data_IF_661328300087
#
_entry.id   IF_661328300087
#
_cell.length_a   1.000
_cell.length_b   1.000
_cell.length_c   1.000
_cell.angle_alpha   90.00
_cell.angle_beta   90.00
_cell.angle_gamma   90.00
#
_symmetry.space_group_name_H-M   'P 1'
#
loop_
_entity.id
_entity.type
_entity.pdbx_description
1 polymer ?
#
# COMPACT_ATOMS: atom_id res chain seq x y z
N UNK A 1 -2.84 -13.95 -6.93
CA UNK A 1 -1.97 -14.43 -5.68
C UNK A 1 -0.42 -14.20 -7.13
N UNK A 2 -0.56 -14.50 -8.58
CA UNK A 2 0.37 -14.81 -9.42
C UNK A 2 1.22 -13.17 -9.44
N UNK A 3 0.55 -12.28 -9.11
CA UNK A 3 1.11 -10.78 -8.90
C UNK A 3 2.06 -10.37 -7.54
N UNK A 4 1.89 -11.76 -6.39
CA UNK A 4 2.45 -11.19 -4.97
C UNK A 4 3.58 -12.12 -5.01
N UNK A 5 3.71 -13.44 -5.92
CA UNK A 5 4.91 -14.30 -6.30
C UNK A 5 5.67 -13.40 -7.40
N UNK A 6 5.65 -12.70 -8.16
CA UNK A 6 6.36 -11.56 -8.67
C UNK A 6 7.00 -10.67 -8.32
N UNK A 7 6.15 -9.96 -6.80
CA UNK A 7 6.49 -9.17 -6.72
C UNK A 7 7.46 -9.71 -5.38
N UNK A 8 7.24 -10.77 -4.81
CA UNK A 8 7.77 -11.53 -3.89
C UNK A 8 9.65 -12.05 -4.60
N UNK A 9 9.34 -12.66 -5.88
CA UNK A 9 10.50 -12.88 -6.70
C UNK A 9 11.38 -11.52 -6.55
N UNK A 10 11.13 -10.65 -7.03
CA UNK A 10 11.53 -9.30 -7.29
C UNK A 10 12.39 -8.99 -6.26
N UNK A 11 12.42 -9.08 -5.02
CA UNK A 11 12.83 -8.68 -3.42
C UNK A 11 13.41 -10.01 -2.78
N UNK A 12 14.08 -10.57 -3.34
CA UNK A 12 14.52 -11.84 -2.85
C UNK A 12 16.06 -11.71 -1.73
N UNK A 13 15.37 -11.53 -0.71
CA UNK A 13 16.62 -11.61 0.49
C UNK A 13 16.76 -9.87 0.78
N UNK A 14 16.43 -9.70 1.60
CA UNK A 14 16.84 -7.94 1.70
C UNK A 14 17.88 -7.90 2.95
N UNK A 15 18.89 -7.16 2.51
CA UNK A 15 20.02 -6.69 3.58
C UNK A 15 19.59 -5.40 4.29
N UNK A 16 20.63 -4.65 4.97
CA UNK A 16 20.72 -3.34 6.03
C UNK A 16 20.81 -2.37 5.27
N UNK A 17 21.14 -1.97 4.02
CA UNK A 17 21.36 -0.82 3.28
C UNK A 17 20.76 0.29 3.15
N UNK A 18 20.80 0.98 2.95
CA UNK A 18 19.90 2.61 2.46
C UNK A 18 19.45 2.05 1.44
N UNK A 19 19.67 1.59 0.41
CA UNK A 19 18.81 0.93 -1.02
C UNK A 19 17.89 -0.28 -0.46
N UNK A 20 18.48 -1.21 0.55
CA UNK A 20 17.21 -2.24 0.58
C UNK A 20 16.03 -1.67 1.60
N UNK A 21 16.53 -0.40 2.31
CA UNK A 21 15.42 -0.09 3.33
C UNK A 21 14.33 0.88 2.06
N UNK A 22 14.94 1.33 0.76
CA UNK A 22 13.88 2.03 -0.13
C UNK A 22 12.98 0.27 -0.60
N UNK A 23 13.87 -0.14 -1.23
CA UNK A 23 12.97 -1.93 -1.05
C UNK A 23 12.24 -2.36 -0.76
N UNK A 24 12.14 -2.40 0.60
CA UNK A 24 11.21 -2.72 1.84
C UNK A 24 10.18 -1.61 2.22
N UNK A 25 10.35 -0.36 1.52
CA UNK A 25 9.05 0.33 2.01
C UNK A 25 8.19 0.04 0.13
N UNK A 26 9.35 0.10 -0.78
CA UNK A 26 8.31 -0.41 -1.91
C UNK A 26 7.91 -1.28 -1.86
N UNK A 27 7.87 -2.52 -1.35
CA UNK A 27 7.23 -3.84 -1.17
C UNK A 27 6.14 -3.77 -0.57
N UNK A 28 5.95 -2.57 0.91
CA UNK A 28 4.95 -2.46 1.56
C UNK A 28 3.74 -1.80 1.06
N UNK A 29 4.30 -0.87 -0.76
CA UNK A 29 3.25 0.00 -0.81
C UNK A 29 2.40 -1.11 -1.87
N UNK A 30 3.00 -2.27 -2.39
CA UNK A 30 2.21 -3.17 -3.13
C UNK A 30 1.14 -3.86 -2.41
N UNK A 31 1.51 -3.93 -0.69
CA UNK A 31 0.30 -4.61 -0.34
C UNK A 31 -1.12 -3.38 0.16
N UNK A 32 -0.45 -2.49 -0.13
CA UNK A 32 -1.76 -1.00 -0.06
C UNK A 32 -2.86 -0.98 -1.21
N UNK A 33 -1.60 -1.77 -2.43
CA UNK A 33 -2.29 -1.24 -4.04
C UNK A 33 -3.34 -2.74 -4.15
N UNK A 34 -2.75 -3.96 -3.39
CA UNK A 34 -4.04 -5.05 -3.47
C UNK A 34 -5.48 -4.62 -3.11
N UNK A 35 -5.54 -4.29 -2.04
CA UNK A 35 -7.49 -3.92 -2.60
C UNK A 35 -7.97 -3.10 -3.71
N UNK A 36 -7.12 -2.69 -3.97
CA UNK A 36 -7.77 -1.70 -5.75
C UNK A 36 -7.56 -2.87 -6.82
N UNK A 37 -6.68 -4.14 -6.74
CA UNK A 37 -6.55 -5.07 -7.75
C UNK A 37 -8.14 -6.01 -7.16
N UNK A 38 -8.30 -6.23 -6.08
CA UNK A 38 -9.65 -6.84 -6.14
C UNK A 38 -10.71 -6.54 -6.04
N UNK A 39 -11.02 -5.35 -5.78
CA UNK A 39 -12.35 -4.26 -6.49
C UNK A 39 -12.24 -4.49 -7.44
N UNK A 40 -11.54 -4.46 -8.88
CA UNK A 40 -11.88 -4.61 -9.99
C UNK A 40 -12.38 -5.96 -10.57
N UNK A 41 -12.44 -7.47 -9.42
CA UNK A 41 -12.70 -8.46 -9.58
C UNK A 41 -14.04 -8.47 -8.95
N UNK A 42 -14.98 -7.84 -7.89
CA UNK A 42 -16.05 -8.05 -7.19
C UNK A 42 -17.52 -7.27 -7.93
N UNK A 43 -16.58 -5.94 -8.11
CA UNK A 43 -17.66 -4.96 -8.61
C UNK A 43 -18.58 -5.93 -10.49
N UNK A 44 -18.14 -6.48 -11.14
CA UNK A 44 -18.75 -7.50 -11.63
C UNK A 44 -19.51 -8.41 -11.37
N UNK A 45 -18.90 -8.89 -10.21
CA UNK A 45 -19.69 -10.44 -9.85
C UNK A 45 -20.85 -9.67 -8.89
N UNK A 46 -20.75 -8.57 -8.13
CA UNK A 46 -21.65 -8.45 -7.60
C UNK A 46 -22.83 -7.53 -8.44
N UNK A 47 -22.74 -6.65 -9.69
CA UNK A 47 -23.29 -6.21 -10.42
C UNK A 47 -24.23 -7.32 -11.26
N UNK A 48 -23.56 -9.08 -11.59
CA UNK A 48 -24.21 -9.88 -12.12
C UNK A 48 -25.38 -10.37 -10.99
N UNK A 49 -24.86 -10.72 -9.73
CA UNK A 49 -25.97 -11.27 -9.05
C UNK A 49 -27.09 -10.33 -8.41
N UNK A 50 -26.87 -9.10 -8.52
CA UNK A 50 -27.86 -7.81 -8.34
C UNK A 50 -28.45 -8.67 -9.38
N UNK A 51 -28.38 -8.53 -10.78
CA UNK A 51 -29.09 -8.75 -11.58
C UNK A 51 -30.05 -9.62 -11.79
N UNK A 52 -29.55 -10.80 -11.10
CA UNK A 52 -30.43 -11.86 -10.57
C UNK A 52 -31.60 -12.03 -9.77
N UNK A 53 -30.91 -11.39 -8.61
CA UNK A 53 -31.63 -11.10 -7.08
C UNK A 53 -32.74 -10.25 -7.69
N UNK A 54 -32.84 -8.65 -8.48
CA UNK A 54 -33.64 -7.96 -8.90
C UNK A 54 -35.12 -8.69 -9.85
N UNK A 55 -34.75 -9.98 -10.73
CA UNK A 55 -35.27 -10.77 -11.40
C UNK A 55 -36.66 -11.93 -10.07
N UNK A 56 -35.60 -12.13 -9.19
CA UNK A 56 -36.51 -13.29 -8.30
C UNK A 56 -37.04 -12.19 -6.96
N UNK A 57 -37.01 -10.82 -6.75
CA UNK A 57 -37.43 -10.28 -5.86
C UNK A 57 -39.08 -9.35 -6.60
N UNK A 58 -38.71 -9.51 -7.83
CA UNK A 58 -40.04 -9.52 -8.47
C UNK A 58 -41.51 -10.21 -8.14
N UNK A 59 -40.85 -11.35 -7.96
CA UNK A 59 -41.57 -12.29 -7.70
C UNK A 59 -42.17 -12.66 -6.14
N UNK A 60 -41.40 -11.29 -5.06
CA UNK A 60 -41.65 -11.45 -3.61
C UNK A 60 -41.27 -12.63 -3.04
N UNK A 61 -40.28 -14.11 -3.53
CA UNK A 61 -39.94 -15.02 -3.24
C UNK A 61 -38.36 -14.62 -2.45
N UNK A 62 -37.53 -13.41 -2.49
CA UNK A 62 -36.21 -13.05 -2.15
C UNK A 62 -36.35 -11.88 -1.18
N UNK A 63 -35.81 -11.47 0.06
CA UNK A 63 -35.69 -10.77 0.73
C UNK A 63 -34.25 -10.01 0.31
N UNK A 64 -34.00 -8.90 0.37
CA UNK A 64 -33.14 -7.55 0.06
C UNK A 64 -31.83 -7.95 1.36
N UNK A 65 -32.17 -8.22 2.71
CA UNK A 65 -31.56 -8.65 3.66
C UNK A 65 -30.77 -10.15 3.21
N UNK A 66 -31.19 -10.45 2.54
CA UNK A 66 -30.97 -12.49 2.46
C UNK A 66 -29.48 -12.24 1.33
N UNK A 67 -30.44 -11.52 0.86
CA UNK A 67 -28.96 -11.41 -0.26
C UNK A 67 -27.74 -10.33 -0.03
N UNK A 68 -27.84 -9.55 0.79
CA UNK A 68 -26.68 -8.80 1.34
C UNK A 68 -25.86 -9.72 2.29
N UNK A 69 -26.66 -10.46 3.13
CA UNK A 69 -26.28 -11.74 4.10
C UNK A 69 -25.59 -12.69 3.02
N UNK A 70 -25.59 -13.17 2.14
CA UNK A 70 -25.19 -14.64 1.18
C UNK A 70 -23.64 -13.55 0.85
N UNK A 71 -24.02 -12.54 0.01
CA UNK A 71 -23.13 -11.81 -0.87
C UNK A 71 -21.95 -11.44 0.35
N UNK A 72 -21.98 -11.22 1.69
CA UNK A 72 -21.11 -10.85 2.48
C UNK A 72 -20.16 -12.16 3.01
N UNK A 73 -20.88 -13.27 3.25
CA UNK A 73 -20.68 -14.80 4.01
C UNK A 73 -19.73 -15.14 2.61
N UNK A 74 -19.99 -15.16 1.35
CA UNK A 74 -19.39 -15.63 0.20
C UNK A 74 -17.93 -14.85 0.35
N UNK A 75 -17.36 -13.91 0.43
CA UNK A 75 -16.71 -13.07 0.11
C UNK A 75 -15.47 -13.07 1.54
N UNK A 76 -16.07 -13.51 2.47
CA UNK A 76 -15.11 -13.45 4.06
C UNK A 76 -14.54 -14.57 3.57
N UNK A 77 -14.54 -15.93 3.95
CA UNK A 77 -13.52 -17.25 3.43
C UNK A 77 -12.49 -16.60 2.24
N UNK A 78 -13.09 -16.46 1.06
CA UNK A 78 -12.15 -15.94 0.10
C UNK A 78 -11.18 -15.12 0.47
N UNK A 79 -11.82 -14.01 1.32
CA UNK A 79 -10.81 -12.98 1.83
C UNK A 79 -9.79 -13.11 2.61
N UNK A 80 -9.96 -14.34 3.98
CA UNK A 80 -9.22 -14.93 4.13
C UNK A 80 -7.98 -15.69 3.71
N UNK A 81 -8.28 -16.37 3.20
CA UNK A 81 -7.54 -17.52 2.13
C UNK A 81 -6.62 -16.72 1.03
N UNK A 82 -7.43 -15.72 0.73
CA UNK A 82 -6.21 -14.70 0.22
C UNK A 82 -5.22 -14.57 0.97
N UNK A 83 -5.67 -13.72 1.69
CA UNK A 83 -4.60 -12.82 3.05
C UNK A 83 -3.26 -13.68 3.43
N UNK A 84 -4.15 -15.03 3.62
CA UNK A 84 -3.15 -16.16 4.47
C UNK A 84 -2.10 -16.37 3.41
N UNK A 85 -2.47 -16.61 1.98
CA UNK A 85 -1.64 -16.96 0.79
C UNK A 85 -0.64 -15.81 0.41
N UNK A 86 -1.14 -14.77 0.60
CA UNK A 86 -0.41 -13.70 0.62
C UNK A 86 0.70 -13.18 1.58
N UNK A 87 0.49 -13.20 2.77
CA UNK A 87 1.16 -13.49 3.89
C UNK A 87 2.31 -14.50 3.48
N UNK A 88 1.81 -15.41 3.26
CA UNK A 88 3.25 -16.60 3.16
C UNK A 88 3.78 -16.31 2.04
N UNK A 89 3.59 -15.86 1.00
CA UNK A 89 4.42 -15.21 -0.20
C UNK A 89 4.88 -14.29 0.48
N UNK A 90 4.59 -13.27 1.08
CA UNK A 90 5.56 -12.44 1.25
C UNK A 90 6.80 -12.61 2.37
N UNK A 91 5.91 -13.41 3.50
CA UNK A 91 7.31 -13.63 4.77
C UNK A 91 8.00 -14.43 3.96
N UNK A 92 8.18 -15.40 3.50
CA UNK A 92 9.03 -16.52 2.94
C UNK A 92 10.49 -16.00 2.47
N UNK A 93 10.30 -15.26 1.33
CA UNK A 93 11.37 -14.89 0.17
C UNK A 93 11.58 -13.62 0.70
N UNK A 94 11.43 -12.76 1.45
CA UNK A 94 11.59 -10.99 1.58
C UNK A 94 12.62 -11.58 3.22
N UNK A 95 12.26 -12.40 3.75
CA UNK A 95 12.65 -12.60 5.27
C UNK A 95 12.86 -11.44 6.15
N UNK A 96 11.44 -10.92 6.09
CA UNK A 96 11.07 -10.04 7.30
C UNK A 96 11.33 -10.21 8.49
N UNK A 97 11.24 -11.52 8.70
CA UNK A 97 11.34 -12.10 10.26
C UNK A 97 12.67 -12.13 10.90
N UNK A 98 13.51 -11.52 9.83
CA UNK A 98 15.10 -11.08 11.16
C UNK A 98 14.97 -9.77 11.77
N UNK A 99 13.95 -9.04 11.38
CA UNK A 99 13.51 -7.36 12.15
C UNK A 99 13.62 -7.55 13.23
N UNK A 100 13.95 -7.35 14.66
CA UNK A 100 14.08 -6.91 15.78
C UNK A 100 12.72 -7.31 16.83
N UNK A 101 11.29 -7.33 16.26
CA UNK A 101 9.85 -7.95 16.87
C UNK A 101 9.61 -9.73 16.87
N UNK A 102 10.60 -10.51 16.66
CA UNK A 102 10.68 -11.93 16.64
C UNK A 102 8.94 -12.36 16.12
N UNK A 103 8.68 -13.34 16.73
CA UNK A 103 7.68 -13.84 16.10
C UNK A 103 6.04 -13.17 16.31
N UNK A 104 5.78 -12.34 17.16
CA UNK A 104 4.77 -11.35 17.57
C UNK A 104 4.76 -10.69 16.67
N UNK A 105 5.40 -9.79 15.84
CA UNK A 105 5.66 -8.89 14.85
C UNK A 105 5.20 -9.62 13.26
N UNK A 106 5.49 -10.74 13.07
CA UNK A 106 4.61 -11.71 11.86
C UNK A 106 3.21 -11.61 12.08
N UNK A 107 2.61 -12.05 13.07
CA UNK A 107 1.25 -11.97 13.14
C UNK A 107 0.43 -11.04 13.44
N UNK A 108 1.06 -9.51 13.39
CA UNK A 108 0.43 -8.61 13.52
C UNK A 108 0.05 -7.98 12.43
N UNK A 109 1.31 -8.10 11.42
CA UNK A 109 1.33 -7.93 10.01
C UNK A 109 0.35 -8.88 9.11
N UNK A 110 0.27 -10.20 9.71
CA UNK A 110 -1.35 -10.76 9.14
C UNK A 110 -2.46 -10.36 9.33
N UNK A 111 -2.48 -10.01 10.68
CA UNK A 111 -4.14 -9.02 11.34
C UNK A 111 -4.50 -8.06 10.68
N UNK A 112 -3.05 -7.16 10.14
CA UNK A 112 -3.11 -5.60 9.08
C UNK A 112 -3.43 -5.75 7.63
N UNK A 113 -3.02 -7.17 7.14
CA UNK A 113 -3.24 -7.62 5.93
C UNK A 113 -4.39 -7.86 5.64
N UNK A 114 -5.07 -8.82 6.31
CA UNK A 114 -6.34 -9.23 6.47
C UNK A 114 -7.74 -8.07 6.57
N UNK A 115 -7.20 -7.19 7.36
CA UNK A 115 -8.24 -6.06 8.08
C UNK A 115 -8.09 -4.95 6.78
N UNK A 116 -7.10 -4.76 5.81
CA UNK A 116 -7.04 -4.04 4.86
C UNK A 116 -7.74 -4.30 3.77
N UNK A 117 -7.72 -6.04 3.15
CA UNK A 117 -8.84 -6.47 2.50
C UNK A 117 -10.03 -6.71 2.90
N UNK A 118 -10.03 -6.78 4.25
CA UNK A 118 -12.23 -6.71 4.22
C UNK A 118 -12.39 -5.34 3.78
N UNK A 119 -11.64 -4.53 4.01
CA UNK A 119 -12.02 -3.02 3.95
C UNK A 119 -11.71 -2.44 2.54
N UNK A 120 -11.21 -3.15 1.73
CA UNK A 120 -10.84 -3.01 0.73
C UNK A 120 -12.12 -3.74 -0.31
N UNK A 121 -12.32 -5.02 -0.20
CA UNK A 121 -13.49 -5.50 -0.30
C UNK A 121 -14.93 -4.94 -0.07
N UNK A 122 -15.16 -4.06 1.15
CA UNK A 122 -16.62 -4.20 1.92
C UNK A 122 -16.54 -1.93 0.70
N UNK A 123 -15.39 -1.73 0.27
CA UNK A 123 -15.25 -0.16 -0.24
C UNK A 123 -15.86 -0.78 -1.80
N UNK A 124 -15.22 -1.95 -1.91
CA UNK A 124 -15.93 -2.38 -3.53
C UNK A 124 -17.06 -2.87 -3.49
N UNK A 125 -17.88 -3.08 -2.90
CA UNK A 125 -18.86 -3.34 -2.64
C UNK A 125 -20.24 -2.35 -2.58
N UNK A 126 -19.29 -1.13 -1.63
CA UNK A 126 -19.79 -0.01 -1.29
C UNK A 126 -20.27 0.49 -2.97
N UNK A 127 -19.36 0.61 -3.74
CA UNK A 127 -19.46 1.04 -5.09
C UNK A 127 -19.78 0.14 -5.81
N UNK A 128 -20.51 -0.74 -5.41
CA UNK A 128 -21.09 -1.70 -7.02
C UNK A 128 -22.57 -1.63 -6.65
N UNK A 129 -22.86 -1.28 -5.12
CA UNK A 129 -24.24 -0.85 -5.02
C UNK A 129 -25.09 0.11 -5.10
N UNK A 130 -23.53 1.39 -5.03
CA UNK A 130 -24.57 2.71 -6.01
C UNK A 130 -24.09 2.53 -7.64
N UNK A 131 -23.36 2.32 -7.73
CA UNK A 131 -23.42 1.78 -9.27
C UNK A 131 -24.58 1.31 -10.23
N UNK A 132 -25.31 2.07 -10.96
CA UNK A 132 -25.85 1.28 -11.84
C UNK A 132 -25.46 0.04 -13.41
N UNK A 133 -24.35 0.60 -13.47
CA UNK A 133 -23.62 -0.46 -14.49
C UNK A 133 -22.26 -0.78 -14.19
N UNK A 134 -21.63 -1.34 -15.33
CA UNK A 134 -19.95 -2.05 -14.42
C UNK A 134 -19.28 -0.67 -15.22
N UNK A 135 -19.68 -0.54 -16.22
CA UNK A 135 -19.14 0.87 -16.84
C UNK A 135 -18.85 1.90 -16.00
N UNK A 136 -20.22 2.80 -15.19
CA UNK A 136 -20.29 3.52 -14.43
C UNK A 136 -19.31 3.18 -13.18
N UNK A 137 -19.17 2.07 -12.50
CA UNK A 137 -18.43 1.78 -11.70
C UNK A 137 -16.79 2.17 -11.68
N UNK A 138 -16.24 1.43 -13.06
CA UNK A 138 -14.89 1.58 -13.56
C UNK A 138 -14.26 3.40 -13.66
N UNK A 139 -15.74 4.38 -13.64
CA UNK A 139 -14.87 5.25 -13.81
C UNK A 139 -14.70 6.35 -12.55
N UNK A 140 -15.56 5.50 -11.52
CA UNK A 140 -15.18 6.54 -9.94
C UNK A 140 -14.39 5.57 -9.38
N UNK A 141 -13.80 4.52 -9.44
CA UNK A 141 -12.76 3.52 -9.03
C UNK A 141 -11.26 4.01 -8.95
N UNK A 142 -10.96 4.64 -10.10
CA UNK A 142 -9.18 5.23 -10.37
C UNK A 142 -9.56 7.14 -9.24
N UNK A 143 -10.79 7.13 -9.36
CA UNK A 143 -10.74 8.52 -8.25
C UNK A 143 -10.67 8.13 -6.66
N UNK A 144 -11.06 7.61 -6.10
CA UNK A 144 -10.94 6.88 -4.96
C UNK A 144 -10.40 5.86 -4.84
N UNK A 145 -9.35 5.12 -5.60
CA UNK A 145 -8.13 4.79 -5.52
C UNK A 145 -6.83 5.60 -5.63
N UNK A 146 -7.12 6.59 -6.11
CA UNK A 146 -5.90 7.83 -6.31
C UNK A 146 -6.28 8.32 -5.01
N UNK A 147 -7.00 8.95 -4.41
CA UNK A 147 -6.49 9.42 -2.93
C UNK A 147 -6.68 8.28 -1.83
N UNK A 148 -7.05 7.20 -1.51
CA UNK A 148 -6.01 6.07 -1.06
C UNK A 148 -5.01 5.94 -1.41
N UNK A 149 -4.07 5.97 -2.43
CA UNK A 149 -2.86 5.55 -2.57
C UNK A 149 -1.83 6.60 -2.24
N UNK A 150 -2.71 7.75 -2.67
CA UNK A 150 -2.12 9.31 -1.94
C UNK A 150 -1.44 9.71 -0.91
N UNK A 151 -2.64 8.73 0.29
CA UNK A 151 -2.36 9.46 1.66
C UNK A 151 -1.49 7.81 2.13
N UNK A 152 -0.85 7.04 1.51
CA UNK A 152 -0.29 5.92 1.77
C UNK A 152 1.08 6.05 2.07
N UNK A 153 1.45 7.47 2.23
CA UNK A 153 3.32 8.03 2.55
C UNK A 153 4.03 7.39 1.64
N UNK A 154 4.01 6.31 1.04
CA UNK A 154 4.69 5.61 -0.35
C UNK A 154 5.91 6.89 -1.42
N UNK A 155 5.00 7.90 -1.20
CA UNK A 155 5.63 9.06 -2.08
C UNK A 155 6.69 9.86 -1.73
N UNK A 156 6.69 10.14 -0.51
CA UNK A 156 7.96 10.53 0.34
C UNK A 156 8.90 9.39 0.51
N UNK A 157 9.71 9.45 -0.31
CA UNK A 157 10.94 8.69 0.10
C UNK A 157 12.17 9.72 -0.65
N UNK A 158 12.20 10.44 -1.62
CA UNK A 158 13.05 11.47 -2.32
C UNK A 158 13.35 12.45 -1.86
N UNK A 159 12.15 13.20 -2.01
CA UNK A 159 12.23 14.62 -1.28
C UNK A 159 13.01 14.70 0.00
N UNK A 160 12.16 13.93 1.10
CA UNK A 160 12.94 14.11 2.28
C UNK A 160 14.19 13.66 2.71
N UNK A 161 15.43 12.58 2.14
CA UNK A 161 16.05 12.43 2.62
C UNK A 161 17.49 12.97 2.12
N UNK A 162 16.68 13.98 0.93
CA UNK A 162 18.02 14.92 0.49
C UNK A 162 17.78 16.16 1.23
N UNK A 163 16.83 16.41 1.91
CA UNK A 163 16.76 17.50 2.76
C UNK A 163 17.48 17.21 4.30
N UNK A 164 17.00 16.14 4.61
CA UNK A 164 18.17 15.30 6.19
C UNK A 164 19.37 15.24 5.49
N UNK A 165 19.99 14.42 4.54
CA UNK A 165 21.36 14.30 4.53
C UNK A 165 21.88 16.13 4.16
N UNK A 166 21.25 17.12 3.61
CA UNK A 166 22.22 18.36 3.53
C UNK A 166 22.12 18.75 4.77
N UNK A 167 21.08 18.87 6.19
CA UNK A 167 21.30 18.98 7.20
C UNK A 167 22.04 18.78 7.95
N UNK A 168 22.00 17.25 7.92
CA UNK A 168 23.40 16.62 8.69
C UNK A 168 25.02 16.43 8.26
N UNK A 169 25.26 17.05 6.81
CA UNK A 169 26.45 17.28 6.46
C UNK A 169 26.43 19.13 6.75
N UNK A 170 25.77 19.94 7.04
CA UNK A 170 25.55 21.30 7.22
C UNK A 170 25.90 21.50 8.94
N UNK A 171 25.02 20.31 9.65
CA UNK A 171 25.72 20.05 11.20
C UNK A 171 26.93 19.48 11.54
N UNK A 172 27.49 18.46 10.59
CA UNK A 172 28.70 18.29 10.91
C UNK A 172 29.88 19.26 10.36
N UNK A 173 29.61 19.81 9.09
CA UNK A 173 30.48 21.11 8.78
C UNK A 173 30.63 22.51 9.83
N UNK A 174 29.17 22.62 10.02
CA UNK A 174 29.18 23.86 11.57
C UNK A 174 30.06 22.96 12.79
N UNK A 175 30.21 21.83 13.55
CA UNK A 175 31.07 22.00 14.28
C UNK A 175 32.42 21.59 13.83
N UNK A 176 33.00 20.96 12.49
CA UNK A 176 34.22 21.24 12.39
C UNK A 176 34.57 22.20 12.13
N UNK A 177 34.04 23.33 12.09
CA UNK A 177 34.40 25.36 11.79
C UNK A 177 34.44 25.44 13.42
N UNK A 178 33.52 25.13 14.15
CA UNK A 178 33.34 25.10 15.68
C UNK A 178 34.99 24.69 16.73
N UNK A 179 35.53 24.06 16.39
CA UNK A 179 36.39 22.55 16.81
C UNK A 179 37.53 23.24 16.41
N UNK A 180 37.73 23.94 14.72
CA UNK A 180 39.27 24.29 14.44
C UNK A 180 39.43 26.16 14.78
N UNK A 181 38.66 26.38 15.37
CA UNK A 181 39.17 28.02 15.71
C UNK A 181 39.26 28.88 14.66
N UNK A 182 39.06 28.58 13.46
CA UNK A 182 39.52 29.34 12.43
C UNK A 182 37.89 30.24 11.42
N UNK A 183 38.38 31.96 11.89
CA UNK A 183 37.02 32.53 11.68
C UNK A 183 37.19 32.90 10.06
N UNK A 184 36.15 32.31 9.66
CA UNK A 184 35.35 32.86 8.74
C UNK A 184 35.88 33.53 7.36
N UNK A 185 37.23 33.07 7.11
CA UNK A 185 37.94 33.30 5.60
C UNK A 185 37.89 32.97 4.49
N UNK A 186 37.52 31.91 4.48
CA UNK A 186 37.23 31.25 3.22
C UNK A 186 36.02 31.60 2.25
N UNK A 187 35.10 32.06 2.77
CA UNK A 187 33.61 32.54 2.31
C UNK A 187 33.57 33.59 0.94
N UNK A 188 34.80 34.22 1.32
CA UNK A 188 34.76 35.66 0.50
C UNK A 188 35.48 35.39 -0.68
N UNK A 189 36.54 34.37 -0.52
CA UNK A 189 37.26 33.71 -1.70
C UNK A 189 36.71 33.41 -3.02
N UNK A 190 35.51 32.29 -2.38
CA UNK A 190 34.52 31.97 -4.02
C UNK A 190 33.68 32.64 -4.49
N UNK A 191 33.05 33.68 -3.67
CA UNK A 191 32.22 34.70 -4.25
C UNK A 191 32.56 35.72 -5.44
N UNK A 192 34.32 35.94 -5.27
CA UNK A 192 35.26 36.93 -5.77
C UNK A 192 35.39 35.97 -7.02
N UNK A 193 35.44 34.93 -7.28
CA UNK A 193 35.65 33.63 -8.63
C UNK A 193 34.55 34.16 -9.54
N UNK A 194 33.60 33.77 -8.81
CA UNK A 194 32.19 33.63 -9.83
C UNK A 194 31.80 35.11 -10.30
N UNK A 195 32.51 36.35 -10.07
CA UNK A 195 32.01 37.32 -10.85
C UNK A 195 32.86 37.71 -11.82
N UNK A 196 33.76 37.04 -12.44
CA UNK A 196 34.57 37.73 -13.61
C UNK A 196 34.07 36.67 -14.33
#
# INVERSE_FOLDING_TARGET
>A
MFISLLISLSFLQLGTSLRELQFRVFSIFWVAVLPAIVMSQIEPMFIMNRRTFIREASSRIYSPYAFAIGQLLGEIPYNILCGIVYWVLMVYPMHLCQSSAGVNGTGFQLLVIIFVMLFGVSLGQLIAAISPSVQVAVLFKPFIGLVLTAFCGSYVHRWCLHGVEHLEYLETDAIRDLDSGIPRQHMDKADQMTAK
#
